data_IF_934480151790
#
_entry.id   IF_934480151790
#
_cell.length_a   1.000
_cell.length_b   1.000
_cell.length_c   1.000
_cell.angle_alpha   90.00
_cell.angle_beta   90.00
_cell.angle_gamma   90.00
#
_symmetry.space_group_name_H-M   'P 1'
#
loop_
_entity.id
_entity.type
_entity.pdbx_description
1 polymer ?
#
# COMPACT_ATOMS: atom_id res chain seq x y z
N UNK A 1 14.75 5.29 -5.80
CA UNK A 1 14.03 4.38 -6.28
C UNK A 1 12.49 4.71 -5.81
N UNK A 2 12.29 3.88 -4.51
CA UNK A 2 10.68 4.09 -4.00
C UNK A 2 10.22 5.66 -3.66
N UNK A 3 10.88 6.48 -3.14
CA UNK A 3 10.67 7.89 -2.73
C UNK A 3 10.24 8.28 -4.25
N UNK A 4 10.77 8.47 -5.74
CA UNK A 4 10.93 8.33 -6.82
C UNK A 4 9.80 8.48 -7.48
N UNK A 5 9.13 6.76 -7.15
CA UNK A 5 7.45 6.93 -7.54
C UNK A 5 6.63 7.17 -6.51
N UNK A 6 6.87 7.85 -5.56
CA UNK A 6 5.62 8.46 -4.44
C UNK A 6 5.69 9.57 -4.99
N UNK A 7 7.01 10.74 -5.21
CA UNK A 7 6.65 12.00 -5.73
C UNK A 7 6.22 11.63 -7.61
N UNK A 8 6.80 11.14 -8.12
CA UNK A 8 5.59 10.79 -9.24
C UNK A 8 4.33 11.09 -9.11
N UNK A 9 3.79 9.82 -8.37
CA UNK A 9 2.36 9.69 -7.86
C UNK A 9 1.66 11.23 -7.59
N UNK A 10 2.43 12.12 -6.67
CA UNK A 10 2.15 13.30 -6.13
C UNK A 10 1.91 14.43 -7.39
N UNK A 11 2.66 13.96 -8.19
CA UNK A 11 2.58 15.21 -9.40
C UNK A 11 1.18 14.97 -10.61
N UNK A 12 1.00 13.43 -10.30
CA UNK A 12 -0.34 13.25 -10.72
C UNK A 12 -1.52 13.96 -10.04
N UNK A 13 -2.58 14.22 -11.14
CA UNK A 13 -3.79 14.59 -10.93
C UNK A 13 -4.55 13.48 -10.30
N UNK A 14 -4.32 12.64 -9.52
CA UNK A 14 -4.87 11.56 -9.44
C UNK A 14 -6.07 11.67 -8.16
N UNK A 15 -7.16 11.62 -8.43
CA UNK A 15 -7.92 11.39 -6.94
C UNK A 15 -7.81 10.24 -5.70
N UNK A 16 -7.29 8.91 -6.61
CA UNK A 16 -7.01 7.83 -5.91
C UNK A 16 -5.44 6.89 -5.89
N UNK A 17 -4.77 6.75 -5.31
CA UNK A 17 -3.67 5.77 -5.47
C UNK A 17 -3.36 4.64 -4.76
N UNK A 18 -3.30 3.59 -4.76
CA UNK A 18 -2.66 2.64 -4.39
C UNK A 18 -1.29 2.19 -4.13
N UNK A 19 -0.37 2.01 -3.21
CA UNK A 19 0.92 1.74 -3.24
C UNK A 19 0.41 0.45 -2.51
N UNK A 20 1.13 -0.24 -3.05
CA UNK A 20 1.25 -1.89 -2.42
C UNK A 20 2.86 -2.53 -2.12
N UNK A 21 3.00 -3.21 -1.21
CA UNK A 21 3.87 -3.71 -1.19
C UNK A 21 4.17 -5.12 -2.18
N UNK A 22 5.06 -5.54 -3.01
CA UNK A 22 5.13 -6.65 -4.21
C UNK A 22 4.51 -7.70 -3.53
N UNK A 23 3.87 -8.30 -3.93
CA UNK A 23 3.34 -9.84 -3.37
C UNK A 23 3.69 -10.77 -4.53
N UNK A 24 4.36 -12.20 -4.43
CA UNK A 24 4.22 -12.90 -5.37
C UNK A 24 3.00 -14.28 -5.01
N UNK A 25 1.94 -13.83 -6.60
CA UNK A 25 1.35 -14.63 -6.08
C UNK A 25 1.17 -16.28 -6.66
N UNK A 26 1.29 -17.22 -6.45
CA UNK A 26 1.12 -18.48 -7.19
C UNK A 26 1.03 -18.47 -8.42
N UNK A 27 1.31 -19.69 -9.27
CA UNK A 27 1.57 -19.18 -10.66
C UNK A 27 1.57 -17.58 -11.58
N UNK A 28 2.52 -16.68 -10.82
CA UNK A 28 3.06 -15.58 -11.02
C UNK A 28 4.77 -16.12 -11.94
N UNK A 29 5.10 -15.80 -12.61
CA UNK A 29 6.39 -15.78 -12.93
C UNK A 29 7.35 -15.50 -11.66
N UNK A 30 6.81 -14.29 -11.22
CA UNK A 30 7.48 -13.86 -10.09
C UNK A 30 7.25 -14.41 -8.85
N UNK A 31 6.70 -15.64 -8.60
CA UNK A 31 6.56 -16.66 -7.68
C UNK A 31 7.17 -17.71 -7.75
N UNK A 32 7.35 -18.12 -9.36
CA UNK A 32 8.38 -19.30 -9.46
C UNK A 32 9.94 -18.89 -9.42
N UNK A 33 10.09 -17.41 -9.13
CA UNK A 33 11.78 -16.72 -9.29
C UNK A 33 11.68 -16.76 -7.71
N UNK A 34 10.79 -16.43 -7.51
CA UNK A 34 10.61 -16.52 -5.81
C UNK A 34 10.85 -17.61 -4.90
N UNK A 35 10.19 -18.97 -5.78
CA UNK A 35 10.66 -20.11 -4.95
C UNK A 35 12.05 -20.46 -5.32
N UNK A 36 12.36 -20.82 -6.83
CA UNK A 36 13.86 -20.92 -7.01
C UNK A 36 14.86 -20.05 -5.53
N UNK A 37 14.88 -18.85 -5.73
CA UNK A 37 15.63 -18.58 -4.16
C UNK A 37 14.74 -18.70 -3.36
N UNK A 38 13.92 -19.87 -2.66
CA UNK A 38 13.70 -19.96 -1.33
C UNK A 38 13.11 -18.92 -0.15
N UNK A 39 12.71 -17.80 -1.70
CA UNK A 39 11.86 -16.65 -0.38
C UNK A 39 11.14 -16.59 -0.46
N UNK A 40 9.86 -17.67 -0.89
CA UNK A 40 8.57 -18.02 -0.72
C UNK A 40 8.38 -19.90 -0.63
N UNK A 41 7.20 -20.15 0.26
CA UNK A 41 7.43 -21.28 0.52
C UNK A 41 5.76 -21.64 0.23
N UNK A 42 5.40 -23.21 0.36
CA UNK A 42 4.42 -24.00 0.24
C UNK A 42 3.03 -23.27 0.66
N UNK A 43 3.15 -22.85 2.10
CA UNK A 43 2.44 -22.14 3.05
C UNK A 43 2.49 -20.30 2.55
N UNK A 44 2.71 -19.87 1.15
CA UNK A 44 2.79 -18.70 1.41
C UNK A 44 1.25 -18.55 1.09
N UNK A 45 0.21 -19.10 0.74
CA UNK A 45 -0.95 -18.37 0.20
C UNK A 45 -1.83 -18.07 0.90
N UNK A 46 -1.61 -18.89 2.48
CA UNK A 46 -2.26 -18.57 4.00
C UNK A 46 -1.59 -17.08 4.50
N UNK A 47 -0.99 -16.88 4.06
CA UNK A 47 0.15 -15.61 4.87
C UNK A 47 0.16 -14.39 3.03
N UNK A 48 -0.73 -14.78 2.82
CA UNK A 48 -1.07 -13.40 1.54
C UNK A 48 -1.78 -12.58 1.78
N UNK A 49 -1.68 -10.81 2.62
CA UNK A 49 -1.93 -10.34 2.91
C UNK A 49 -2.43 -9.26 2.22
N UNK A 50 -3.06 -8.35 1.66
CA UNK A 50 -3.28 -7.39 0.59
C UNK A 50 -3.34 -6.19 1.74
N UNK A 51 -2.36 -5.21 0.65
CA UNK A 51 -1.61 -4.44 2.17
C UNK A 51 -0.95 -4.72 3.48
N UNK A 52 -0.31 -5.69 3.33
CA UNK A 52 0.76 -5.95 4.61
C UNK A 52 1.41 -4.92 5.30
N UNK A 53 1.79 -3.78 4.62
CA UNK A 53 2.30 -2.77 5.38
C UNK A 53 1.10 -2.07 6.34
N UNK A 54 -0.14 -2.11 6.16
CA UNK A 54 -0.90 -1.95 7.06
C UNK A 54 -1.61 -2.58 8.19
N UNK A 55 -0.83 -4.02 8.45
CA UNK A 55 -0.82 -5.42 9.25
C UNK A 55 0.47 -5.52 10.45
N UNK A 56 -0.30 -6.15 10.78
CA UNK A 56 0.60 -6.66 11.85
C UNK A 56 1.31 -7.57 11.16
N UNK A 57 1.13 -8.27 10.28
CA UNK A 57 1.72 -9.42 9.52
C UNK A 57 2.98 -9.32 9.19
N UNK A 58 3.76 -10.12 8.62
CA UNK A 58 5.06 -10.22 7.64
C UNK A 58 4.72 -10.17 6.10
N UNK A 59 5.55 -9.36 4.86
CA UNK A 59 5.68 -9.51 3.88
C UNK A 59 6.28 -10.99 3.42
N UNK A 60 5.11 -11.52 2.67
CA UNK A 60 5.75 -13.12 2.31
C UNK A 60 6.79 -12.91 1.56
N UNK A 61 7.22 -11.57 0.72
CA UNK A 61 8.20 -11.48 0.15
C UNK A 61 9.26 -10.10 0.01
N UNK A 62 10.21 -10.13 0.51
CA UNK A 62 11.38 -8.94 0.40
C UNK A 62 12.41 -9.59 -0.11
N UNK A 63 12.74 -8.28 -1.28
CA UNK A 63 13.66 -8.36 -2.31
C UNK A 63 15.06 -8.10 -1.38
N UNK A 64 16.03 -8.94 -1.95
CA UNK A 64 17.28 -8.77 -1.62
C UNK A 64 17.48 -7.24 -1.12
N UNK A 65 18.55 -7.11 -0.06
CA UNK A 65 19.12 -6.03 0.21
C UNK A 65 18.21 -4.80 0.73
N UNK A 66 16.90 -5.14 1.01
CA UNK A 66 15.56 -4.83 1.62
C UNK A 66 15.13 -5.00 3.11
N UNK A 67 14.55 -4.44 3.47
CA UNK A 67 13.97 -5.20 5.25
C UNK A 67 12.54 -5.15 5.13
N UNK A 68 11.88 -5.56 5.56
CA UNK A 68 10.26 -6.12 5.47
C UNK A 68 9.67 -4.64 6.54
N UNK A 69 10.53 -4.70 7.94
CA UNK A 69 9.71 -2.78 8.12
C UNK A 69 9.84 -1.49 7.59
N UNK A 70 11.16 -1.71 6.59
CA UNK A 70 11.57 -0.14 5.48
C UNK A 70 10.33 -0.18 4.58
N UNK A 71 10.15 -1.56 4.19
CA UNK A 71 8.56 -1.63 3.30
C UNK A 71 7.53 -1.28 3.71
N UNK A 72 6.98 -1.90 4.81
CA UNK A 72 5.82 -1.21 5.47
C UNK A 72 5.95 -0.10 5.69
N UNK A 73 6.75 0.87 6.77
CA UNK A 73 7.18 1.92 6.90
C UNK A 73 6.67 2.81 4.95
N UNK A 74 7.50 2.27 4.22
CA UNK A 74 7.07 3.37 3.08
C UNK A 74 6.11 2.89 2.44
N UNK A 75 5.44 2.25 2.41
CA UNK A 75 3.94 1.86 2.00
C UNK A 75 2.98 2.76 2.64
N UNK A 76 2.84 3.02 4.24
CA UNK A 76 2.54 3.91 4.88
C UNK A 76 3.04 5.27 4.83
N UNK A 77 4.07 5.82 4.56
CA UNK A 77 4.53 6.74 4.06
C UNK A 77 3.91 7.25 2.84
N UNK A 78 4.16 6.51 2.01
CA UNK A 78 3.51 6.55 0.66
C UNK A 78 1.87 7.03 0.56
N UNK A 79 1.10 6.17 1.35
CA UNK A 79 -0.29 6.91 1.67
C UNK A 79 -0.51 8.06 2.49
N UNK A 80 0.48 8.14 3.29
CA UNK A 80 -0.15 9.24 4.22
C UNK A 80 0.58 10.48 3.33
N UNK A 81 1.52 10.60 2.57
CA UNK A 81 2.14 11.80 1.90
C UNK A 81 1.25 11.80 0.46
N UNK A 82 0.73 10.75 0.11
CA UNK A 82 -0.32 11.13 -1.16
C UNK A 82 -1.59 11.87 -0.80
N UNK A 83 -2.32 11.09 0.17
CA UNK A 83 -3.69 11.44 0.79
C UNK A 83 -3.65 12.70 1.76
N UNK A 84 -2.89 13.25 2.36
CA UNK A 84 -2.38 14.19 3.19
C UNK A 84 -2.90 15.45 2.77
N UNK A 85 -2.29 15.31 0.97
CA UNK A 85 -2.54 16.62 -0.24
C UNK A 85 -3.79 17.26 -0.54
N UNK A 86 -3.94 18.76 -0.15
CA UNK A 86 -5.06 19.42 -0.53
C UNK A 86 -5.44 18.62 -1.24
N UNK A 87 -4.92 18.43 -2.45
CA UNK A 87 -6.12 18.22 -4.06
C UNK A 87 -6.67 17.06 -3.82
N UNK A 88 -6.28 15.76 -3.31
CA UNK A 88 -7.25 14.80 -2.75
C UNK A 88 -8.22 14.52 -2.29
N UNK A 89 -8.08 15.75 -0.81
CA UNK A 89 -8.80 16.02 0.48
C UNK A 89 -9.93 16.87 -0.24
N UNK A 90 -9.68 17.67 -0.88
CA UNK A 90 -10.71 18.71 -1.83
C UNK A 90 -11.41 17.60 -2.63
N UNK A 91 -11.09 17.21 -3.39
CA UNK A 91 -11.91 15.88 -4.44
C UNK A 91 -12.38 15.25 -3.18
N UNK A 92 -12.22 14.69 -2.65
CA UNK A 92 -12.98 13.37 -1.23
C UNK A 92 -14.14 14.71 -1.12
N UNK A 93 -13.73 15.83 -0.48
CA UNK A 93 -14.83 16.66 -0.08
C UNK A 93 -15.96 17.06 -0.77
N UNK A 94 -15.51 17.37 -2.00
CA UNK A 94 -16.35 17.67 -2.86
C UNK A 94 -17.41 16.45 -3.74
N UNK A 95 -16.77 15.54 -3.37
CA UNK A 95 -17.74 14.33 -3.32
C UNK A 95 -18.92 13.32 -2.57
N UNK A 96 -18.82 14.62 -1.73
CA UNK A 96 -19.54 14.01 -0.06
C UNK A 96 -21.11 14.31 -0.61
N UNK A 97 -22.00 13.63 -0.48
CA UNK A 97 -23.59 13.60 -1.31
C UNK A 97 -24.27 12.80 -0.37
N UNK A 98 -24.41 12.34 0.70
CA UNK A 98 -24.68 11.48 1.34
C UNK A 98 -24.01 12.15 3.34
N UNK A 99 -25.12 11.85 4.11
CA UNK A 99 -24.17 11.20 5.55
C UNK A 99 -23.00 10.38 5.97
N UNK A 100 -23.75 8.94 4.81
CA UNK A 100 -22.89 7.79 5.22
C UNK A 100 -21.18 8.07 3.99
N UNK A 101 -21.63 9.25 3.29
CA UNK A 101 -20.29 9.68 2.34
C UNK A 101 -19.15 10.34 3.24
N UNK A 102 -20.00 10.96 3.95
CA UNK A 102 -19.04 11.85 5.15
C UNK A 102 -18.29 10.68 6.45
N UNK A 103 -19.54 9.59 6.88
CA UNK A 103 -18.85 8.70 7.66
C UNK A 103 -17.87 8.24 7.09
N UNK A 104 -17.68 7.52 5.74
CA UNK A 104 -16.90 6.57 4.99
C UNK A 104 -15.45 7.68 5.16
N UNK A 105 -15.47 8.64 4.65
CA UNK A 105 -14.25 9.59 4.61
C UNK A 105 -13.23 9.96 5.85
N UNK A 106 -14.56 10.07 6.79
CA UNK A 106 -13.84 10.29 8.14
C UNK A 106 -13.50 9.01 8.92
N UNK A 107 -13.99 7.85 8.92
CA UNK A 107 -13.25 6.79 9.33
C UNK A 107 -11.57 6.15 8.28
N UNK A 108 -11.92 7.04 7.11
CA UNK A 108 -11.03 6.72 6.63
C UNK A 108 -9.80 7.49 6.53
N UNK A 109 -10.06 8.87 6.99
CA UNK A 109 -9.26 10.00 7.63
C UNK A 109 -8.43 9.15 9.30
N UNK A 110 -9.39 8.73 10.16
CA UNK A 110 -9.17 8.28 10.94
C UNK A 110 -7.84 7.68 10.64
N UNK A 111 -8.31 6.46 10.35
CA UNK A 111 -7.88 5.11 9.68
C UNK A 111 -6.10 5.82 9.12
N UNK A 112 -6.02 7.12 8.68
CA UNK A 112 -4.92 7.01 7.84
C UNK A 112 -3.84 7.71 8.87
N UNK A 113 -4.67 8.59 9.71
CA UNK A 113 -3.83 9.14 10.66
C UNK A 113 -3.11 8.13 12.24
N UNK A 114 -3.82 7.39 11.82
CA UNK A 114 -3.18 6.19 13.18
C UNK A 114 -2.23 5.34 12.40
N UNK A 115 -1.53 5.51 10.92
CA UNK A 115 -0.71 5.08 10.20
C UNK A 115 0.59 5.24 11.01
#
# INVERSE_FOLDING_TARGET
ETLQTINFAKKLKLDFAKFNVITPYPGTELYEMAKERGLVGDDTWSRLIPGVGFSEAEPVFVPEGRDAKELKEKQQRAARTFYLRPQPIWNLASNIRSFNDFKRYFYAAKLLLKL
#
